data_IF_039102050523
#
_entry.id   IF_039102050523
#
_cell.length_a   1.000
_cell.length_b   1.000
_cell.length_c   1.000
_cell.angle_alpha   90.00
_cell.angle_beta   90.00
_cell.angle_gamma   90.00
#
_symmetry.space_group_name_H-M   'P 1'
#
loop_
_entity.id
_entity.type
_entity.pdbx_description
1 polymer ?
#
# COMPACT_ATOMS: atom_id res chain seq x y z
N UNK A 1 -67.06 -8.81 3.96
CA UNK A 1 -66.19 -8.65 2.92
C UNK A 1 -64.48 -8.26 3.04
N UNK A 2 -63.80 -8.73 3.06
CA UNK A 2 -62.26 -8.74 3.23
C UNK A 2 -61.69 -7.47 2.00
N UNK A 3 -61.06 -6.76 2.73
CA UNK A 3 -59.47 -6.23 2.26
C UNK A 3 -58.75 -4.82 2.99
N UNK A 4 -57.82 -4.87 3.11
CA UNK A 4 -56.07 -5.88 2.76
C UNK A 4 -55.60 -5.11 3.64
N UNK A 5 -54.50 -5.33 4.39
CA UNK A 5 -53.58 -5.04 5.26
C UNK A 5 -52.25 -5.18 3.90
N UNK A 6 -51.71 -4.08 3.77
CA UNK A 6 -50.30 -3.80 3.38
C UNK A 6 -48.85 -3.78 4.32
N UNK A 7 -48.57 -4.80 4.38
CA UNK A 7 -47.42 -4.78 5.04
C UNK A 7 -46.84 -4.58 4.02
N UNK A 8 -45.33 -3.83 4.27
CA UNK A 8 -44.40 -3.23 3.26
C UNK A 8 -43.41 -3.87 4.35
N UNK A 9 -42.74 -5.16 3.55
CA UNK A 9 -41.70 -5.70 4.02
C UNK A 9 -40.17 -5.17 3.27
N UNK A 10 -39.71 -4.22 3.73
CA UNK A 10 -38.51 -3.73 3.85
C UNK A 10 -37.55 -5.08 3.98
N UNK A 11 -36.94 -5.90 2.80
CA UNK A 11 -35.66 -6.70 2.90
C UNK A 11 -34.80 -5.45 2.75
N UNK A 12 -33.90 -5.60 4.14
CA UNK A 12 -32.94 -5.14 4.24
C UNK A 12 -32.07 -6.56 4.03
N UNK A 13 -31.25 -6.21 2.47
CA UNK A 13 -30.17 -7.04 1.99
C UNK A 13 -28.92 -7.00 3.39
N UNK A 14 -28.71 -7.97 3.84
CA UNK A 14 -27.79 -8.32 4.97
C UNK A 14 -26.43 -8.58 3.95
N UNK A 15 -25.13 -7.85 3.85
CA UNK A 15 -24.08 -7.89 3.45
C UNK A 15 -23.80 -8.85 4.12
N UNK A 16 -23.54 -10.00 3.79
CA UNK A 16 -22.99 -10.74 4.29
C UNK A 16 -21.36 -11.02 4.55
N UNK A 17 -20.81 -10.45 5.34
CA UNK A 17 -19.36 -9.94 5.94
C UNK A 17 -19.33 -12.05 6.03
N UNK A 18 -18.90 -12.26 5.22
CA UNK A 18 -18.07 -14.04 4.88
C UNK A 18 -17.01 -14.04 6.09
N UNK A 19 -17.20 -14.25 7.23
CA UNK A 19 -15.85 -14.71 8.16
C UNK A 19 -15.27 -15.68 7.29
N UNK A 20 -14.40 -15.70 6.83
CA UNK A 20 -13.28 -16.57 5.79
C UNK A 20 -12.51 -17.10 7.19
N UNK A 21 -12.66 -18.08 8.24
CA UNK A 21 -11.63 -18.77 8.52
C UNK A 21 -10.89 -20.03 7.45
N UNK A 22 -10.01 -19.41 6.25
CA UNK A 22 -9.31 -19.88 5.29
C UNK A 22 -8.03 -19.78 5.67
N UNK A 23 -7.27 -20.75 5.35
CA UNK A 23 -5.71 -20.70 5.75
C UNK A 23 -5.21 -19.58 5.61
N UNK A 24 -4.23 -19.76 6.51
CA UNK A 24 -3.44 -18.65 6.55
C UNK A 24 -2.10 -18.85 5.62
N UNK A 25 -2.23 -17.80 5.09
CA UNK A 25 -0.74 -17.95 4.30
C UNK A 25 0.32 -17.90 4.90
N UNK A 26 0.88 -19.08 5.28
CA UNK A 26 2.15 -19.01 5.72
C UNK A 26 3.38 -19.01 4.95
N UNK A 27 4.16 -18.46 5.26
CA UNK A 27 5.78 -18.26 4.66
C UNK A 27 5.42 -17.92 3.38
N UNK A 28 5.07 -16.73 2.97
CA UNK A 28 5.69 -16.25 1.12
C UNK A 28 7.44 -16.39 1.72
N UNK A 29 7.99 -17.38 1.53
CA UNK A 29 9.03 -17.95 0.56
C UNK A 29 9.41 -16.85 -0.03
N UNK A 30 10.58 -15.62 -0.10
CA UNK A 30 10.73 -15.32 -0.79
C UNK A 30 11.58 -15.44 -2.58
N UNK A 31 10.94 -17.06 -2.38
CA UNK A 31 11.01 -17.64 -3.73
C UNK A 31 10.25 -17.65 -4.61
N UNK A 32 8.97 -16.70 -4.34
CA UNK A 32 7.91 -17.30 -5.98
C UNK A 32 8.06 -15.46 -6.36
N UNK A 33 9.46 -14.75 -6.58
CA UNK A 33 8.79 -13.82 -7.64
C UNK A 33 9.11 -14.06 -9.12
N UNK A 34 8.22 -13.88 -9.52
CA UNK A 34 7.69 -14.66 -10.92
C UNK A 34 8.35 -13.79 -11.89
N UNK A 35 9.68 -13.94 -12.67
CA UNK A 35 10.18 -12.50 -13.16
C UNK A 35 10.45 -13.65 -14.29
N UNK A 36 8.83 -13.76 -15.08
CA UNK A 36 9.02 -14.08 -16.29
C UNK A 36 8.46 -13.29 -17.17
N UNK A 37 9.62 -12.86 -17.98
CA UNK A 37 9.54 -12.04 -19.28
C UNK A 37 10.71 -12.35 -19.71
N UNK A 38 10.65 -12.08 -21.57
CA UNK A 38 11.65 -11.98 -22.38
C UNK A 38 12.74 -11.38 -22.10
N UNK A 39 14.37 -11.91 -21.61
CA UNK A 39 15.44 -11.32 -21.56
C UNK A 39 15.53 -10.26 -22.84
N UNK A 40 15.78 -8.96 -22.50
CA UNK A 40 15.98 -7.93 -23.24
C UNK A 40 17.72 -7.70 -23.01
N UNK A 41 18.84 -7.99 -23.96
CA UNK A 41 19.85 -7.33 -23.61
C UNK A 41 19.75 -6.41 -22.64
N UNK A 42 20.19 -6.52 -21.32
CA UNK A 42 20.17 -5.90 -20.16
C UNK A 42 21.67 -4.97 -19.85
N UNK A 43 21.78 -3.17 -20.11
CA UNK A 43 22.34 -2.68 -19.85
C UNK A 43 22.71 -2.80 -18.28
N UNK A 44 23.76 -3.16 -17.27
CA UNK A 44 23.69 -3.10 -15.99
C UNK A 44 23.09 -1.14 -15.53
N UNK A 45 22.05 -1.30 -15.35
CA UNK A 45 21.80 0.32 -14.12
C UNK A 45 22.34 0.05 -12.94
N UNK A 46 23.21 1.55 -12.92
CA UNK A 46 23.80 1.93 -11.52
C UNK A 46 23.20 1.67 -10.21
N UNK A 47 23.48 0.98 -9.11
CA UNK A 47 22.58 0.99 -7.83
C UNK A 47 22.05 2.10 -7.62
N UNK A 48 20.93 2.49 -7.29
CA UNK A 48 20.37 3.69 -6.70
C UNK A 48 20.74 4.13 -5.51
N UNK A 49 21.04 5.72 -4.97
CA UNK A 49 21.73 6.26 -4.50
C UNK A 49 21.18 6.69 -3.52
N UNK A 50 19.46 7.20 -4.18
CA UNK A 50 18.69 7.91 -3.24
C UNK A 50 16.97 8.11 -4.17
N UNK A 51 15.85 8.82 -3.56
CA UNK A 51 15.32 8.41 -4.13
C UNK A 51 14.60 8.41 -5.72
N UNK A 52 15.13 9.72 -6.11
CA UNK A 52 15.17 9.99 -7.30
C UNK A 52 16.04 9.31 -8.25
N UNK A 53 17.04 8.79 -8.05
CA UNK A 53 17.88 7.47 -8.67
C UNK A 53 16.60 6.03 -8.77
N UNK A 54 15.97 5.88 -6.97
CA UNK A 54 15.27 4.55 -6.85
C UNK A 54 13.94 4.55 -8.24
N UNK A 55 13.39 5.86 -8.40
CA UNK A 55 12.15 6.45 -8.95
C UNK A 55 12.52 6.41 -10.22
N UNK A 56 13.29 6.09 -10.94
CA UNK A 56 13.84 6.52 -12.59
C UNK A 56 12.94 4.99 -13.41
N UNK A 57 12.96 4.07 -12.91
CA UNK A 57 12.59 2.94 -13.51
C UNK A 57 11.17 2.22 -13.14
N UNK A 58 10.21 1.88 -14.53
CA UNK A 58 8.92 1.12 -14.47
C UNK A 58 9.05 -0.08 -14.38
N UNK A 59 10.23 -1.13 -14.96
CA UNK A 59 10.61 -2.65 -15.04
C UNK A 59 10.67 -2.97 -13.25
N UNK A 60 9.79 -3.76 -13.55
CA UNK A 60 9.98 -4.51 -11.83
C UNK A 60 11.18 -5.51 -11.60
N UNK A 61 12.07 -5.69 -12.83
CA UNK A 61 13.12 -6.59 -12.64
C UNK A 61 14.24 -5.55 -12.53
N UNK A 62 14.18 -4.25 -12.46
CA UNK A 62 15.18 -3.19 -12.45
C UNK A 62 14.89 -2.69 -11.09
N UNK A 63 14.11 -2.28 -10.46
CA UNK A 63 12.93 -1.42 -9.41
C UNK A 63 13.29 -2.54 -8.25
N UNK A 64 13.42 -4.32 -8.39
CA UNK A 64 13.69 -5.28 -7.14
C UNK A 64 14.89 -5.98 -7.06
N UNK A 65 16.40 -5.14 -7.80
CA UNK A 65 17.62 -5.16 -8.03
C UNK A 65 17.85 -4.75 -6.59
N UNK A 66 18.43 -5.89 -5.69
CA UNK A 66 18.73 -5.35 -4.11
C UNK A 66 19.93 -4.28 -4.49
N UNK A 67 20.45 -3.52 -3.23
CA UNK A 67 21.18 -2.71 -3.17
C UNK A 67 21.45 -2.28 -1.73
N UNK A 68 22.66 -1.73 -1.14
CA UNK A 68 22.79 -1.36 0.20
C UNK A 68 22.65 0.38 0.20
N UNK A 69 21.96 0.70 1.12
CA UNK A 69 22.00 2.14 2.00
C UNK A 69 22.90 2.27 2.90
N UNK A 70 23.40 3.34 3.60
CA UNK A 70 24.29 3.26 4.34
C UNK A 70 23.94 3.44 5.92
N UNK A 71 22.90 4.33 5.34
CA UNK A 71 21.93 4.66 7.07
C UNK A 71 21.38 3.35 7.26
N UNK A 72 20.87 2.59 6.72
CA UNK A 72 20.53 1.09 6.87
C UNK A 72 21.44 0.27 8.01
N UNK A 73 22.55 0.12 6.82
CA UNK A 73 23.79 -0.40 7.46
C UNK A 73 24.38 0.17 8.67
N UNK A 74 24.47 1.23 9.02
CA UNK A 74 24.69 1.96 10.02
C UNK A 74 23.76 1.28 11.63
N UNK A 75 22.41 0.93 11.47
CA UNK A 75 21.44 0.79 12.74
C UNK A 75 21.29 -0.67 12.53
N UNK A 76 21.42 -1.35 11.03
CA UNK A 76 20.71 -3.11 10.91
C UNK A 76 21.11 -3.71 11.78
N UNK A 77 22.18 -3.71 12.84
CA UNK A 77 22.62 -4.90 13.83
C UNK A 77 21.77 -4.27 15.03
N UNK A 78 21.28 -2.98 15.52
CA UNK A 78 20.14 -2.66 16.49
C UNK A 78 18.57 -3.37 16.42
N UNK A 79 18.08 -3.83 15.62
CA UNK A 79 16.97 -4.80 15.04
C UNK A 79 16.78 -6.06 14.96
N UNK A 80 15.61 -6.68 15.12
CA UNK A 80 15.91 -8.04 15.26
C UNK A 80 15.97 -8.60 13.63
N UNK A 81 16.55 -9.73 13.85
CA UNK A 81 16.50 -10.82 11.98
C UNK A 81 15.35 -9.92 11.52
N UNK A 82 15.69 -9.35 10.19
CA UNK A 82 15.03 -9.20 9.12
C UNK A 82 14.25 -10.60 8.93
N UNK A 83 12.60 -10.59 8.54
CA UNK A 83 11.48 -11.72 8.37
C UNK A 83 11.57 -12.20 9.05
N UNK A 84 12.03 -12.37 10.38
CA UNK A 84 12.02 -13.45 11.58
C UNK A 84 10.82 -12.55 12.45
N UNK A 85 10.08 -13.14 13.27
CA UNK A 85 9.63 -12.88 14.42
C UNK A 85 10.09 -12.04 15.44
N UNK A 86 9.79 -10.73 15.73
CA UNK A 86 10.58 -9.73 16.47
C UNK A 86 10.74 -10.39 18.02
N UNK A 87 11.88 -9.92 18.88
CA UNK A 87 11.97 -10.27 19.86
C UNK A 87 12.97 -8.67 20.58
N UNK A 88 12.60 -8.32 21.88
CA UNK A 88 13.73 -7.34 22.53
C UNK A 88 15.42 -7.58 21.85
N UNK A 89 15.64 -7.10 21.01
CA UNK A 89 17.25 -7.32 21.31
C UNK A 89 18.05 -7.01 22.29
N UNK A 90 19.05 -8.10 22.08
CA UNK A 90 19.81 -8.11 23.83
C UNK A 90 20.38 -6.52 23.84
N UNK A 91 20.41 -6.07 25.00
CA UNK A 91 20.61 -4.39 25.46
C UNK A 91 19.93 -3.48 24.98
N UNK A 92 19.20 -3.58 24.47
CA UNK A 92 17.58 -2.19 23.90
C UNK A 92 17.00 -2.21 25.17
N UNK A 93 17.76 -1.50 26.24
CA UNK A 93 17.22 -1.16 27.79
C UNK A 93 15.99 -0.16 27.22
N UNK A 94 15.64 0.61 26.63
CA UNK A 94 14.93 1.28 25.94
C UNK A 94 13.21 0.58 25.84
N UNK A 95 13.63 -0.24 24.95
CA UNK A 95 12.58 -0.86 24.87
C UNK A 95 12.03 -1.91 25.38
N UNK A 96 13.08 -2.85 26.64
CA UNK A 96 12.85 -3.50 27.89
C UNK A 96 11.93 -2.09 28.66
N UNK A 97 12.26 -1.05 28.79
CA UNK A 97 11.88 -0.26 30.00
C UNK A 97 10.36 0.56 29.37
N UNK A 98 9.92 0.24 28.29
CA UNK A 98 8.73 0.94 27.54
C UNK A 98 7.76 -0.70 27.73
N UNK A 99 8.41 -1.56 27.54
CA UNK A 99 7.44 -3.42 27.72
C UNK A 99 7.30 -3.00 28.93
N UNK A 100 7.72 -3.17 29.97
CA UNK A 100 7.50 -3.49 31.27
C UNK A 100 6.23 -2.57 31.88
N UNK A 101 6.25 -0.73 31.46
CA UNK A 101 5.44 -0.24 31.62
C UNK A 101 4.05 -1.17 31.10
N UNK A 102 4.22 -1.42 29.68
CA UNK A 102 3.04 -2.17 28.66
C UNK A 102 2.14 -2.84 29.42
N UNK A 103 3.26 -3.63 29.54
CA UNK A 103 2.93 -5.51 30.06
C UNK A 103 2.40 -5.50 31.54
N UNK A 104 2.74 -4.24 31.98
CA UNK A 104 1.63 -3.43 33.84
C UNK A 104 0.55 -3.46 33.40
N UNK A 105 0.27 -2.82 32.02
CA UNK A 105 -0.90 -1.90 31.99
C UNK A 105 -2.24 -2.99 30.79
N UNK A 106 -1.33 -4.37 30.54
CA UNK A 106 -2.08 -5.39 29.83
C UNK A 106 -2.58 -6.32 31.21
N UNK A 107 -1.64 -6.41 32.07
CA UNK A 107 -2.21 -7.19 33.27
C UNK A 107 -3.17 -6.60 34.12
N UNK A 108 -3.29 -4.95 34.05
CA UNK A 108 -4.54 -4.59 34.82
C UNK A 108 -5.47 -4.64 34.35
N UNK A 109 -5.47 -4.32 32.84
CA UNK A 109 -6.82 -4.26 31.95
C UNK A 109 -7.33 -5.51 31.84
N UNK A 110 -6.68 -6.24 31.19
CA UNK A 110 -7.14 -7.57 30.56
C UNK A 110 -5.86 -8.93 31.12
N UNK A 111 -6.05 -9.19 32.13
CA UNK A 111 -5.20 -10.34 32.58
C UNK A 111 -5.23 -11.61 32.23
N UNK A 112 -6.38 -11.90 31.36
CA UNK A 112 -7.13 -13.27 31.28
C UNK A 112 -7.05 -13.62 30.03
N UNK A 113 -6.45 -12.86 28.88
CA UNK A 113 -6.51 -12.71 27.46
C UNK A 113 -5.17 -13.43 26.99
N UNK A 114 -4.74 -14.56 26.43
CA UNK A 114 -3.89 -15.60 26.80
C UNK A 114 -3.82 -15.26 25.08
N UNK A 115 -2.59 -15.80 24.33
CA UNK A 115 -2.10 -16.23 23.10
C UNK A 115 -2.95 -17.38 22.48
N UNK A 116 -3.18 -17.08 20.93
CA UNK A 116 -4.22 -17.71 19.95
C UNK A 116 -3.56 -18.40 18.71
N UNK A 117 -3.87 -19.73 18.75
CA UNK A 117 -3.37 -20.68 17.49
C UNK A 117 -2.07 -20.53 17.57
N UNK A 118 -0.84 -20.25 16.27
CA UNK A 118 0.19 -20.07 15.54
C UNK A 118 0.70 -18.80 14.96
N UNK A 119 1.79 -18.69 14.86
CA UNK A 119 2.34 -17.00 14.15
C UNK A 119 1.90 -17.50 12.75
N UNK A 120 1.43 -18.37 11.84
CA UNK A 120 0.99 -18.75 10.87
C UNK A 120 -0.44 -19.20 10.61
N UNK A 121 -1.04 -18.94 11.26
CA UNK A 121 -2.37 -18.82 11.28
C UNK A 121 -3.72 -19.83 11.62
N UNK A 122 -2.32 -21.36 12.18
CA UNK A 122 -3.05 -22.31 12.39
C UNK A 122 -3.67 -22.38 14.05
N UNK A 123 -4.85 -22.10 14.30
CA UNK A 123 -5.98 -22.22 14.99
C UNK A 123 -6.28 -23.97 15.59
N UNK A 124 -5.76 -25.03 15.21
CA UNK A 124 -6.25 -26.07 14.99
C UNK A 124 -6.16 -26.28 17.37
N UNK A 125 -7.43 -27.02 17.42
CA UNK A 125 -7.39 -26.91 19.02
C UNK A 125 -7.61 -25.90 19.84
N UNK A 126 -7.67 -24.48 18.94
CA UNK A 126 -7.97 -23.12 19.75
C UNK A 126 -9.71 -23.22 20.13
N UNK A 127 -10.12 -23.69 21.57
CA UNK A 127 -11.29 -23.67 21.81
C UNK A 127 -11.45 -22.11 22.71
N UNK A 128 -12.54 -21.24 21.77
CA UNK A 128 -12.33 -19.76 22.26
C UNK A 128 -13.96 -19.61 22.56
N UNK A 129 -14.49 -18.80 23.10
CA UNK A 129 -16.17 -18.37 23.51
C UNK A 129 -16.36 -18.26 22.55
N UNK A 130 -17.91 -18.24 22.58
CA UNK A 130 -18.81 -17.76 21.25
C UNK A 130 -19.40 -16.83 21.49
N UNK A 131 -19.60 -15.82 23.09
CA UNK A 131 -19.90 -14.59 23.36
C UNK A 131 -18.42 -13.64 22.96
N UNK A 132 -17.37 -14.09 22.33
CA UNK A 132 -15.87 -13.18 22.02
C UNK A 132 -15.65 -12.16 23.29
N UNK A 133 -15.29 -12.44 24.48
CA UNK A 133 -14.96 -11.68 25.67
C UNK A 133 -13.73 -10.42 25.26
N UNK A 134 -12.79 -11.80 24.35
CA UNK A 134 -11.73 -10.90 24.10
C UNK A 134 -11.56 -9.63 22.91
N UNK A 135 -13.00 -9.37 22.05
CA UNK A 135 -13.05 -9.09 20.85
C UNK A 135 -12.11 -9.41 20.08
N UNK A 136 -12.22 -10.52 19.81
CA UNK A 136 -11.05 -10.89 18.63
C UNK A 136 -11.53 -11.04 17.20
N UNK A 137 -10.72 -10.45 16.58
CA UNK A 137 -11.46 -9.78 15.10
C UNK A 137 -11.24 -11.37 14.31
N UNK A 138 -10.21 -11.80 14.31
CA UNK A 138 -10.10 -13.40 13.73
C UNK A 138 -11.62 -14.25 14.14
N UNK A 139 -11.87 -14.41 14.84
CA UNK A 139 -12.85 -15.34 14.98
C UNK A 139 -14.81 -14.25 15.08
N UNK A 140 -14.95 -13.32 14.90
CA UNK A 140 -15.74 -12.56 14.86
C UNK A 140 -15.74 -11.06 14.63
N UNK A 141 -14.39 -11.14 13.69
CA UNK A 141 -14.11 -9.81 13.30
C UNK A 141 -14.99 -8.11 14.12
N UNK A 142 -14.81 -8.70 15.37
CA UNK A 142 -15.30 -7.48 16.65
C UNK A 142 -13.48 -6.51 16.33
N UNK A 143 -14.42 -4.89 15.92
CA UNK A 143 -14.00 -3.84 16.21
C UNK A 143 -13.90 -2.56 17.09
N UNK A 144 -15.04 -3.36 18.26
CA UNK A 144 -15.24 -2.73 19.12
C UNK A 144 -15.40 -3.53 20.13
N UNK A 145 -14.37 -2.90 20.97
CA UNK A 145 -14.05 -3.62 22.69
C UNK A 145 -15.04 -2.66 23.47
N UNK A 146 -15.14 -3.81 23.88
CA UNK A 146 -16.44 -3.23 25.59
C UNK A 146 -15.53 -2.19 26.36
N UNK A 147 -16.71 -1.34 26.50
CA UNK A 147 -16.79 0.33 27.16
C UNK A 147 -15.51 0.07 28.57
N UNK A 148 -15.68 -1.51 29.45
CA UNK A 148 -14.99 -1.72 30.84
C UNK A 148 -13.47 -1.53 30.00
N UNK A 149 -12.87 -1.95 28.99
CA UNK A 149 -11.35 -1.92 28.93
C UNK A 149 -11.27 -0.27 28.53
N UNK A 150 -12.04 0.71 27.96
CA UNK A 150 -11.32 1.73 28.13
C UNK A 150 -10.58 2.10 26.80
N UNK A 151 -10.59 0.99 26.09
CA UNK A 151 -9.98 1.23 24.79
C UNK A 151 -10.93 1.63 23.52
N UNK A 152 -10.46 2.30 22.23
CA UNK A 152 -11.77 3.13 21.80
C UNK A 152 -11.97 2.01 20.88
N UNK A 153 -13.01 2.59 19.83
CA UNK A 153 -13.14 1.26 18.33
C UNK A 153 -12.29 1.36 17.57
N UNK A 154 -11.90 0.53 16.75
CA UNK A 154 -10.93 0.36 15.87
C UNK A 154 -11.04 1.33 14.37
N UNK A 155 -10.83 1.90 13.95
CA UNK A 155 -11.22 2.42 12.71
C UNK A 155 -11.59 1.60 11.56
N UNK A 156 -12.75 1.43 10.84
CA UNK A 156 -13.14 0.24 10.08
C UNK A 156 -13.84 0.93 8.74
N UNK A 157 -14.49 2.10 8.96
CA UNK A 157 -14.70 3.45 8.12
C UNK A 157 -14.63 4.79 8.27
N UNK A 158 -14.83 5.61 6.92
CA UNK A 158 -14.66 6.57 7.45
C UNK A 158 -15.67 7.78 7.91
N UNK A 159 -15.66 8.48 8.16
CA UNK A 159 -16.95 9.39 8.61
C UNK A 159 -17.89 9.95 7.40
N UNK A 160 -17.09 10.58 6.24
CA UNK A 160 -17.75 11.05 5.74
C UNK A 160 -18.21 10.45 4.65
N UNK A 161 -19.80 10.67 3.94
CA UNK A 161 -20.16 9.90 3.34
C UNK A 161 -19.33 9.98 2.06
N UNK A 162 -19.96 8.67 1.15
CA UNK A 162 -19.17 8.38 -0.27
C UNK A 162 -17.90 8.90 -0.26
N UNK A 163 -16.88 8.78 0.66
CA UNK A 163 -15.73 8.36 0.80
C UNK A 163 -14.57 7.27 0.62
N UNK A 164 -14.00 7.11 -0.18
CA UNK A 164 -13.14 6.02 0.10
C UNK A 164 -11.44 6.08 0.73
N UNK A 165 -11.72 6.00 2.25
CA UNK A 165 -10.18 6.02 3.24
C UNK A 165 -9.56 5.23 2.40
N UNK A 166 -8.36 5.36 1.54
CA UNK A 166 -7.39 4.91 0.48
C UNK A 166 -6.40 4.81 1.17
N UNK A 167 -5.89 2.85 1.24
CA UNK A 167 -4.57 2.86 1.67
C UNK A 167 -4.15 1.54 1.16
N UNK A 168 -2.91 1.04 1.83
CA UNK A 168 -2.14 -0.58 0.98
C UNK A 168 -1.39 -0.99 2.26
N UNK A 169 -1.44 -2.01 2.11
CA UNK A 169 -0.88 -3.26 3.27
C UNK A 169 0.39 -3.59 2.43
N UNK A 170 1.38 -3.96 3.00
CA UNK A 170 2.52 -5.04 2.81
C UNK A 170 3.85 -3.78 2.01
N UNK A 171 3.68 -2.77 2.29
CA UNK A 171 4.65 -1.99 2.02
C UNK A 171 6.16 -2.02 2.67
N UNK A 172 7.32 -1.07 1.79
CA UNK A 172 7.49 -0.97 0.90
C UNK A 172 7.66 -1.93 -0.10
N UNK A 173 7.14 -1.58 -1.11
CA UNK A 173 7.63 -2.73 -2.10
C UNK A 173 8.71 -2.56 -3.20
N UNK A 174 9.30 -2.81 -3.61
CA UNK A 174 10.44 -2.62 -4.75
C UNK A 174 9.59 -1.96 -6.37
N UNK A 175 8.88 -2.57 -6.37
CA UNK A 175 7.97 -2.26 -7.42
C UNK A 175 6.95 -1.72 -8.15
N UNK A 176 6.93 -0.58 -6.64
CA UNK A 176 5.98 0.47 -6.52
C UNK A 176 5.90 1.56 -7.87
N UNK A 177 6.95 2.16 -8.24
CA UNK A 177 6.93 3.49 -9.17
C UNK A 177 6.06 3.56 -9.93
N UNK A 178 5.23 2.73 -10.77
CA UNK A 178 4.12 2.81 -10.99
C UNK A 178 2.98 3.23 -10.79
N UNK A 179 2.85 2.60 -9.41
CA UNK A 179 1.31 2.73 -8.30
C UNK A 179 1.62 4.75 -7.98
N UNK A 180 3.07 4.67 -7.34
CA UNK A 180 3.40 6.19 -6.63
C UNK A 180 3.34 7.10 -7.87
N UNK A 181 3.78 6.87 -8.96
CA UNK A 181 3.39 8.23 -10.23
C UNK A 181 2.16 8.27 -10.73
N UNK A 182 1.39 7.01 -10.50
CA UNK A 182 -0.44 7.48 -10.71
C UNK A 182 -1.09 8.37 -9.31
N UNK A 183 -0.24 7.87 -8.27
CA UNK A 183 -0.63 8.90 -7.10
C UNK A 183 -0.08 10.34 -7.18
N UNK A 184 1.05 10.62 -7.51
CA UNK A 184 1.92 12.06 -7.28
C UNK A 184 0.68 12.47 -8.65
N UNK A 185 0.86 11.80 -9.41
CA UNK A 185 0.29 12.85 -10.83
C UNK A 185 -0.82 13.63 -10.97
N UNK A 186 -1.71 12.30 -9.93
CA UNK A 186 -3.14 12.61 -9.65
C UNK A 186 -3.29 13.35 -8.19
N UNK A 187 -1.92 14.12 -8.36
CA UNK A 187 -2.55 14.68 -6.35
C UNK A 187 -3.00 13.77 -5.78
N UNK A 188 -3.05 12.54 -5.63
CA UNK A 188 -3.78 11.77 -4.21
C UNK A 188 -2.32 11.02 -3.10
N UNK A 189 -2.85 11.11 -2.43
CA UNK A 189 -2.19 10.82 -1.40
C UNK A 189 -3.25 9.50 -0.59
N UNK A 190 -2.23 8.21 0.01
CA UNK A 190 -3.03 6.89 0.65
C UNK A 190 -2.08 6.71 2.04
N UNK A 191 -2.64 5.80 2.40
CA UNK A 191 -2.17 5.61 4.28
C UNK A 191 -1.72 4.18 3.67
N UNK A 192 -0.11 4.51 3.83
CA UNK A 192 0.83 3.15 3.62
C UNK A 192 0.96 2.38 5.32
N UNK A 193 0.53 1.24 4.88
CA UNK A 193 1.21 0.54 5.97
C UNK A 193 2.63 -0.69 5.64
N UNK A 194 3.67 -0.15 6.48
CA UNK A 194 4.75 -0.80 6.59
C UNK A 194 5.07 -1.76 6.89
N UNK A 195 5.64 -2.82 6.88
CA UNK A 195 6.28 -3.81 7.47
C UNK A 195 7.65 -3.67 7.52
N UNK A 196 8.14 -3.72 8.87
CA UNK A 196 9.81 -3.30 9.44
C UNK A 196 10.56 -3.80 8.63
N UNK A 197 10.92 -4.63 8.25
CA UNK A 197 11.29 -5.65 7.58
C UNK A 197 11.45 -5.32 6.02
N UNK A 198 10.40 -4.81 5.67
CA UNK A 198 10.50 -4.28 4.05
C UNK A 198 11.36 -2.60 4.13
N UNK A 199 11.53 -1.93 5.21
CA UNK A 199 11.73 -0.71 5.35
C UNK A 199 13.28 -0.87 5.32
N UNK A 200 13.77 -2.34 5.94
CA UNK A 200 15.39 -2.19 6.07
C UNK A 200 15.93 -3.28 3.83
N UNK A 201 14.44 -3.83 3.90
CA UNK A 201 14.92 -4.33 2.49
C UNK A 201 15.01 -2.94 0.94
N UNK A 202 14.05 -2.15 1.66
CA UNK A 202 13.86 -1.27 0.47
C UNK A 202 13.64 0.26 0.96
N UNK A 203 14.90 0.73 1.79
CA UNK A 203 14.92 2.39 2.74
C UNK A 203 14.53 3.19 1.36
N UNK A 204 14.89 3.57 0.29
CA UNK A 204 14.87 4.33 -1.02
C UNK A 204 13.26 4.30 -1.34
N UNK A 205 12.62 3.89 -1.54
CA UNK A 205 10.91 3.31 -1.72
C UNK A 205 10.30 3.45 0.14
N UNK A 206 10.37 3.34 0.83
CA UNK A 206 9.76 3.71 2.11
C UNK A 206 10.11 5.14 2.32
N UNK A 207 11.03 5.89 1.97
CA UNK A 207 11.44 7.36 1.57
C UNK A 207 10.59 7.98 0.85
N UNK A 208 10.68 7.81 -0.91
CA UNK A 208 9.65 8.08 -1.27
C UNK A 208 8.16 8.30 -1.21
N UNK A 209 7.74 7.12 0.02
CA UNK A 209 6.34 7.14 0.23
C UNK A 209 6.25 8.27 1.28
N UNK A 210 7.58 9.00 1.83
CA UNK A 210 7.03 9.90 2.78
C UNK A 210 7.43 11.52 1.69
N UNK A 211 7.88 10.81 1.31
CA UNK A 211 8.36 12.28 0.38
C UNK A 211 7.35 12.86 -0.81
N UNK A 212 6.49 11.85 -1.26
CA UNK A 212 5.55 12.03 -2.13
C UNK A 212 4.17 12.11 -1.19
N UNK A 213 4.91 12.50 0.08
CA UNK A 213 3.70 12.95 1.08
C UNK A 213 2.04 11.98 1.71
N UNK A 214 2.70 10.85 1.36
CA UNK A 214 1.55 9.54 2.00
C UNK A 214 1.51 9.83 3.19
N UNK A 215 0.52 8.88 4.07
CA UNK A 215 0.61 8.46 5.33
C UNK A 215 1.22 7.56 5.46
N UNK A 216 2.29 7.31 6.98
CA UNK A 216 3.24 5.63 6.62
C UNK A 216 2.35 5.21 8.04
N UNK A 217 1.81 3.95 7.87
CA UNK A 217 1.29 3.37 9.67
C UNK A 217 2.54 1.95 9.71
N UNK A 218 2.02 1.50 10.74
CA UNK A 218 3.11 0.21 11.22
C UNK A 218 2.33 -1.30 10.58
N UNK A 219 2.61 -2.05 10.16
CA UNK A 219 2.15 -3.19 9.77
C UNK A 219 3.62 -4.00 10.06
N UNK A 220 3.57 -4.24 11.33
CA UNK A 220 4.36 -4.72 12.34
C UNK A 220 5.90 -5.37 11.59
N UNK A 221 6.58 -5.92 11.87
CA UNK A 221 8.07 -6.21 11.74
C UNK A 221 8.26 -7.46 10.50
N UNK A 222 7.51 -8.73 11.17
CA UNK A 222 7.62 -10.38 10.48
C UNK A 222 6.34 -10.25 9.88
N UNK A 223 4.89 -9.73 9.84
CA UNK A 223 3.68 -9.67 9.30
C UNK A 223 3.23 -11.48 9.45
N UNK A 224 3.11 -11.65 11.05
CA UNK A 224 2.63 -12.49 11.68
C UNK A 224 1.17 -12.71 11.88
N UNK A 225 0.61 -13.57 12.60
CA UNK A 225 -1.02 -13.57 13.51
C UNK A 225 -0.68 -13.06 15.06
N UNK A 226 -0.73 -11.49 15.14
CA UNK A 226 -0.65 -10.93 16.53
C UNK A 226 -0.91 -11.39 17.68
N UNK A 227 -2.42 -11.83 17.46
CA UNK A 227 -2.82 -12.86 18.63
C UNK A 227 -2.26 -14.27 18.94
N UNK A 228 -1.33 -14.74 18.62
CA UNK A 228 -0.37 -16.22 18.72
C UNK A 228 0.32 -15.40 19.74
N UNK A 229 0.78 -14.25 19.35
CA UNK A 229 2.28 -13.94 20.25
C UNK A 229 2.07 -13.62 21.59
N UNK A 230 2.90 -13.57 22.57
CA UNK A 230 3.38 -13.61 23.81
C UNK A 230 3.06 -12.07 24.20
N UNK A 231 3.22 -11.33 25.64
CA UNK A 231 2.88 -9.75 24.83
C UNK A 231 4.40 -8.64 24.47
N UNK A 232 5.53 -9.46 25.12
CA UNK A 232 6.76 -9.43 24.31
C UNK A 232 7.08 -9.51 23.24
N UNK A 233 6.70 -10.43 22.14
CA UNK A 233 6.86 -10.60 21.04
C UNK A 233 5.92 -9.41 20.42
N UNK A 234 4.53 -8.97 20.74
CA UNK A 234 3.55 -8.23 19.87
C UNK A 234 4.14 -6.84 20.38
N UNK A 235 4.84 -6.76 21.41
CA UNK A 235 5.11 -5.11 21.56
C UNK A 235 6.57 -5.10 20.56
N UNK A 236 7.36 -6.30 21.17
CA UNK A 236 8.34 -6.27 19.58
C UNK A 236 8.17 -5.81 18.43
N UNK A 237 7.15 -6.35 17.75
CA UNK A 237 6.73 -6.12 16.11
C UNK A 237 6.64 -5.19 16.54
N UNK A 238 5.77 -4.60 17.18
CA UNK A 238 5.03 -2.79 16.80
C UNK A 238 6.30 -2.18 16.84
N UNK A 239 7.18 -2.07 17.85
CA UNK A 239 8.14 -1.13 19.12
C UNK A 239 9.00 -0.92 17.44
N UNK A 240 9.74 -2.49 16.68
CA UNK A 240 10.80 -2.22 15.96
C UNK A 240 10.53 -1.88 14.79
N UNK A 241 9.28 -2.25 14.35
CA UNK A 241 8.66 -1.32 12.59
C UNK A 241 8.38 -0.28 12.90
N UNK A 242 8.24 0.36 14.05
CA UNK A 242 8.15 2.04 14.12
C UNK A 242 9.01 2.68 14.61
N UNK A 243 10.47 1.80 15.14
CA UNK A 243 11.96 2.24 14.87
C UNK A 243 12.37 2.43 13.89
N UNK A 244 12.42 1.69 12.88
CA UNK A 244 12.75 1.76 11.65
C UNK A 244 12.41 2.47 11.29
N UNK A 245 11.19 3.14 10.84
CA UNK A 245 10.43 3.73 10.75
C UNK A 245 10.87 5.02 10.36
N UNK A 246 11.53 5.49 12.02
CA UNK A 246 11.89 6.49 12.23
C UNK A 246 13.14 6.28 12.05
N UNK A 247 14.00 5.52 12.23
CA UNK A 247 15.57 5.82 11.73
C UNK A 247 15.84 6.13 10.51
N UNK A 248 15.07 5.75 9.44
CA UNK A 248 15.24 6.21 7.89
C UNK A 248 14.71 7.05 7.52
N UNK A 249 13.16 7.14 8.19
CA UNK A 249 12.17 7.99 7.35
C UNK A 249 11.96 9.55 8.09
N UNK A 250 12.44 9.12 9.66
CA UNK A 250 12.58 10.74 10.33
C UNK A 250 11.42 10.75 10.97
N UNK A 251 10.32 9.82 11.16
CA UNK A 251 9.13 9.86 11.73
C UNK A 251 8.57 8.59 12.45
N UNK A 252 7.62 9.09 13.48
CA UNK A 252 7.22 8.17 14.27
C UNK A 252 6.18 8.21 14.10
N UNK A 253 5.09 6.89 13.64
CA UNK A 253 3.80 6.51 13.40
C UNK A 253 3.21 6.44 14.73
N UNK A 254 1.50 7.15 14.66
CA UNK A 254 0.88 7.35 15.14
C UNK A 254 -0.31 5.71 14.94
N UNK A 255 -0.58 5.00 14.12
CA UNK A 255 -1.59 4.20 13.09
C UNK A 255 -0.79 2.90 12.97
N UNK A 256 -1.53 1.99 13.10
CA UNK A 256 -1.31 0.79 12.45
C UNK A 256 -2.17 -0.23 12.14
N UNK A 257 -2.05 -1.21 11.33
CA UNK A 257 -3.15 -2.41 10.87
C UNK A 257 -2.43 -3.55 11.32
N UNK A 258 -3.42 -4.71 11.87
CA UNK A 258 -2.88 -5.99 12.40
C UNK A 258 -2.78 -6.89 10.52
N UNK A 259 -1.62 -7.24 11.27
CA UNK A 259 -1.65 -8.61 9.88
C UNK A 259 -3.05 -9.40 9.81
N UNK A 260 -3.06 -9.53 8.81
CA UNK A 260 -4.59 -10.97 8.61
C UNK A 260 -6.02 -10.36 9.40
N UNK A 261 -5.94 -8.87 9.99
CA UNK A 261 -6.91 -8.48 10.81
C UNK A 261 -6.99 -8.83 12.53
N UNK A 262 -5.61 -9.69 12.24
CA UNK A 262 -5.78 -10.50 13.83
C UNK A 262 -4.94 -10.00 14.66
N UNK A 263 -6.40 -9.38 15.32
CA UNK A 263 -6.24 -8.23 17.07
C UNK A 263 -7.59 -9.11 17.84
N UNK A 264 -7.12 -8.76 19.09
CA UNK A 264 -8.03 -9.15 20.34
C UNK A 264 -7.52 -7.98 21.24
N UNK A 265 -8.13 -7.41 22.58
CA UNK A 265 -8.06 -6.61 23.32
C UNK A 265 -6.71 -6.43 24.14
N UNK A 266 -5.83 -7.79 24.22
CA UNK A 266 -4.55 -7.95 24.42
C UNK A 266 -3.34 -7.46 23.51
N UNK A 267 -3.68 -7.36 22.32
CA UNK A 267 -3.17 -6.61 21.27
C UNK A 267 -3.43 -5.19 21.11
N UNK A 268 -4.68 -4.32 21.60
CA UNK A 268 -4.99 -3.77 21.31
C UNK A 268 -4.21 -2.76 22.48
N UNK A 269 -4.37 -3.06 23.75
CA UNK A 269 -3.50 -2.31 24.79
C UNK A 269 -2.53 -2.65 24.54
N UNK A 270 -1.61 -3.58 23.99
CA UNK A 270 -0.10 -3.20 23.50
C UNK A 270 0.34 -2.14 22.55
N UNK A 271 -0.67 -1.79 21.34
CA UNK A 271 -0.73 -0.79 20.36
C UNK A 271 -1.14 0.87 21.16
N UNK A 272 -2.27 0.46 22.01
CA UNK A 272 -2.24 1.60 22.95
C UNK A 272 -1.20 2.50 23.31
N UNK A 273 -0.46 1.58 24.23
CA UNK A 273 0.84 1.94 25.12
C UNK A 273 1.97 2.10 24.40
N UNK A 274 1.82 1.95 23.10
CA UNK A 274 3.09 2.63 21.59
C UNK A 274 2.11 4.35 21.35
N UNK A 275 0.84 4.61 21.99
CA UNK A 275 0.34 5.56 21.15
C UNK A 275 -0.15 5.40 19.52
N UNK A 276 -0.89 4.14 19.17
CA UNK A 276 -1.23 3.92 18.06
C UNK A 276 -2.69 3.52 17.94
N UNK A 277 -3.05 4.17 16.93
CA UNK A 277 -4.64 4.15 16.61
C UNK A 277 -4.48 2.62 15.60
N UNK A 278 -5.48 1.53 15.72
CA UNK A 278 -5.80 0.38 15.48
C UNK A 278 -6.73 1.04 14.35
N UNK A 279 -6.09 0.52 13.29
CA UNK A 279 -6.83 0.32 11.38
C UNK A 279 -7.28 -0.73 10.97
N UNK A 280 -8.21 -1.11 10.83
CA UNK A 280 -8.82 -2.36 9.87
C UNK A 280 -9.86 -1.87 8.81
N UNK A 281 -10.45 -3.14 7.88
CA UNK A 281 -11.22 -2.60 6.66
C UNK A 281 -12.47 -2.95 7.34
N UNK A 282 -13.43 -2.68 6.16
CA UNK A 282 -14.65 -2.96 6.50
C UNK A 282 -15.04 -3.51 4.38
N UNK A 283 -14.17 -3.70 3.64
CA UNK A 283 -14.58 -4.13 2.84
C UNK A 283 -13.25 -4.53 2.11
N UNK A 284 -12.92 -6.03 1.12
CA UNK A 284 -11.89 -6.16 1.32
C UNK A 284 -11.65 -6.39 -0.57
N UNK A 285 -10.50 -6.31 -1.48
CA UNK A 285 -10.14 -6.24 -2.95
C UNK A 285 -10.23 -7.12 -2.97
N UNK A 286 -9.54 -8.30 -2.38
CA UNK A 286 -9.18 -9.75 -2.41
C UNK A 286 -7.91 -9.64 -3.56
N UNK A 287 -7.55 -8.40 -3.80
CA UNK A 287 -6.24 -8.75 -4.56
C UNK A 287 -5.30 -9.80 -4.38
N UNK A 288 -5.00 -9.77 -3.01
CA UNK A 288 -3.47 -10.49 -3.02
C UNK A 288 -4.33 -12.35 -3.07
N UNK A 289 -5.46 -12.57 -3.27
CA UNK A 289 -5.71 -14.04 -3.18
C UNK A 289 -5.75 -14.50 -4.92
N UNK A 290 -5.03 -13.44 -6.09
CA UNK A 290 -4.57 -13.86 -7.06
C UNK A 290 -3.88 -15.26 -7.28
N UNK A 291 -3.98 -16.20 -8.05
CA UNK A 291 -3.92 -17.62 -8.50
C UNK A 291 -4.00 -18.59 -6.86
N UNK A 292 -4.68 -18.15 -5.72
CA UNK A 292 -4.99 -18.66 -4.62
C UNK A 292 -6.58 -19.20 -5.15
N UNK A 293 -6.22 -20.49 -4.37
CA UNK A 293 -7.74 -21.64 -4.40
C UNK A 293 -8.43 -20.97 -6.04
N UNK A 294 -8.07 -21.27 -7.18
CA UNK A 294 -8.42 -21.12 -8.20
C UNK A 294 -9.26 -19.43 -8.97
N UNK A 295 -8.96 -18.56 -7.74
CA UNK A 295 -9.08 -17.10 -8.06
C UNK A 295 -8.25 -16.42 -9.13
N UNK A 296 -8.76 -15.68 -9.99
CA UNK A 296 -8.53 -15.36 -11.93
C UNK A 296 -8.48 -13.81 -11.53
N UNK A 297 -8.04 -13.34 -12.32
CA UNK A 297 -7.67 -11.54 -12.20
C UNK A 297 -9.00 -10.94 -12.91
N UNK A 298 -9.99 -11.96 -13.40
CA UNK A 298 -11.41 -10.94 -13.21
C UNK A 298 -12.36 -11.58 -11.92
N UNK A 299 -12.22 -12.35 -11.07
CA UNK A 299 -12.67 -12.08 -9.97
C UNK A 299 -12.69 -11.01 -9.11
N UNK A 300 -11.32 -10.36 -9.10
CA UNK A 300 -10.32 -9.31 -8.98
C UNK A 300 -11.04 -8.23 -9.26
N UNK A 301 -11.29 -7.82 -10.43
CA UNK A 301 -11.80 -7.24 -11.43
C UNK A 301 -13.18 -6.91 -10.90
N UNK A 302 -14.13 -8.02 -10.09
CA UNK A 302 -15.21 -8.13 -10.12
C UNK A 302 -15.73 -6.90 -9.17
N UNK A 303 -14.55 -7.68 -8.09
CA UNK A 303 -14.53 -7.07 -6.64
C UNK A 303 -14.51 -5.07 -6.82
N UNK A 304 -13.21 -4.90 -7.67
CA UNK A 304 -13.04 -3.20 -7.80
C UNK A 304 -14.75 -2.76 -8.61
N UNK A 305 -15.47 -3.61 -9.61
CA UNK A 305 -16.67 -3.34 -10.02
C UNK A 305 -17.84 -3.05 -9.15
N UNK A 306 -17.67 -3.94 -7.83
CA UNK A 306 -18.61 -3.95 -6.72
C UNK A 306 -18.43 -2.46 -6.10
N UNK A 307 -16.99 -2.31 -5.79
CA UNK A 307 -16.88 -0.72 -5.35
C UNK A 307 -17.48 0.47 -5.96
N UNK A 308 -16.90 0.20 -6.87
CA UNK A 308 -17.41 1.67 -7.85
C UNK A 308 -19.41 1.58 -7.84
N UNK A 309 -20.05 0.17 -8.06
CA UNK A 309 -21.76 0.20 -7.85
C UNK A 309 -22.17 0.52 -6.54
N UNK A 310 -21.43 0.19 -5.33
CA UNK A 310 -21.93 0.76 -4.21
C UNK A 310 -21.57 1.92 -3.83
N UNK A 311 -20.86 2.59 -4.71
CA UNK A 311 -20.65 4.38 -4.20
C UNK A 311 -22.16 4.70 -5.22
N UNK A 312 -22.21 4.60 -6.37
CA UNK A 312 -23.41 5.08 -6.99
C UNK A 312 -24.61 4.40 -6.92
N UNK A 313 -24.89 3.48 -6.12
CA UNK A 313 -26.39 3.06 -5.69
C UNK A 313 -26.45 3.49 -4.11
N UNK A 314 -25.64 4.41 -3.37
CA UNK A 314 -26.14 4.81 -2.06
C UNK A 314 -25.72 3.98 -1.30
N UNK A 315 -24.74 2.91 -0.91
CA UNK A 315 -24.63 2.26 0.08
C UNK A 315 -23.62 2.81 0.73
N UNK A 316 -22.68 3.95 0.46
CA UNK A 316 -21.56 4.51 1.54
C UNK A 316 -22.90 6.68 1.43
N UNK A 317 -23.89 6.02 2.04
CA UNK A 317 -24.71 7.72 1.88
C UNK A 317 -24.39 8.08 3.08
N UNK A 318 -23.96 7.66 4.73
CA UNK A 318 -23.98 8.19 5.61
C UNK A 318 -22.49 7.87 6.02
N UNK A 319 -21.75 6.84 5.47
CA UNK A 319 -20.24 6.91 5.47
C UNK A 319 -19.34 6.61 4.59
N UNK A 320 -18.55 6.37 4.47
CA UNK A 320 -17.41 5.67 3.52
C UNK A 320 -16.62 4.48 3.65
N UNK A 321 -16.42 3.36 2.60
CA UNK A 321 -15.41 2.82 3.47
C UNK A 321 -14.19 2.60 3.72
N UNK A 322 -13.34 1.79 4.20
CA UNK A 322 -11.94 1.90 4.36
C UNK A 322 -11.63 0.54 3.58
N UNK A 323 -11.04 0.20 1.97
CA UNK A 323 -10.66 -0.59 1.45
C UNK A 323 -9.70 -1.65 1.89
N UNK A 324 -9.12 -2.59 1.47
CA UNK A 324 -8.34 -3.38 2.02
C UNK A 324 -7.34 -3.71 0.35
N UNK A 325 -6.56 -3.05 0.22
CA UNK A 325 -5.57 -3.46 -0.65
C UNK A 325 -4.15 -3.41 -0.69
N UNK A 326 -3.79 -3.95 -1.49
CA UNK A 326 -2.30 -4.10 -1.19
C UNK A 326 -0.85 -3.80 -2.09
N UNK A 327 0.13 -3.55 -1.60
CA UNK A 327 1.36 -3.37 -2.33
C UNK A 327 2.18 -4.13 -2.50
N UNK A 328 1.81 -5.57 -2.34
CA UNK A 328 2.40 -7.20 -2.40
C UNK A 328 3.03 -6.93 -3.51
N UNK A 329 2.87 -6.95 -4.92
CA UNK A 329 3.73 -7.14 -5.86
C UNK A 329 2.79 -6.19 -7.26
N UNK A 330 3.56 -6.28 -8.45
CA UNK A 330 3.24 -5.80 -9.24
C UNK A 330 1.60 -5.79 -9.89
N UNK A 331 0.89 -7.12 -9.42
CA UNK A 331 -0.40 -7.06 -10.29
C UNK A 331 -1.08 -6.53 -9.47
N UNK A 332 -0.66 -6.75 -7.83
CA UNK A 332 -1.89 -6.09 -7.01
C UNK A 332 -2.01 -4.71 -6.84
N UNK A 333 -0.72 -3.86 -7.42
CA UNK A 333 -0.91 -2.24 -7.79
C UNK A 333 -1.09 -2.12 -8.66
N UNK A 334 -1.07 -2.86 -10.12
CA UNK A 334 -1.73 -2.56 -11.31
C UNK A 334 -3.48 -2.74 -11.07
N UNK A 335 -3.83 -3.42 -10.41
CA UNK A 335 -5.43 -3.43 -10.11
C UNK A 335 -5.70 -1.88 -10.05
N UNK A 336 -5.15 -1.68 -8.93
CA UNK A 336 -5.23 0.13 -8.40
C UNK A 336 -4.86 0.56 -9.31
N UNK A 337 -4.09 0.99 -10.32
CA UNK A 337 -3.68 1.60 -11.38
C UNK A 337 -4.96 1.45 -12.14
N UNK A 338 -5.72 0.17 -12.74
CA UNK A 338 -6.42 0.33 -13.96
C UNK A 338 -7.83 0.26 -13.61
N UNK A 339 -8.05 0.57 -12.23
CA UNK A 339 -9.77 1.14 -11.58
C UNK A 339 -9.55 2.88 -11.02
N UNK A 340 -8.65 3.30 -11.03
CA UNK A 340 -8.44 4.69 -10.38
C UNK A 340 -9.47 5.94 -11.00
N UNK A 341 -9.56 5.80 -12.00
CA UNK A 341 -10.17 7.00 -12.80
C UNK A 341 -11.69 6.17 -12.42
N UNK A 342 -11.72 5.56 -12.39
CA UNK A 342 -13.70 4.99 -12.59
C UNK A 342 -14.13 5.44 -10.69
N UNK A 343 -12.69 4.80 -9.89
CA UNK A 343 -13.03 4.70 -8.36
C UNK A 343 -13.04 6.28 -7.88
N UNK A 344 -12.34 7.13 -8.47
CA UNK A 344 -12.33 8.69 -8.60
C UNK A 344 -13.61 9.45 -9.23
N UNK A 345 -14.03 8.72 -10.18
CA UNK A 345 -15.44 9.42 -10.69
C UNK A 345 -16.50 8.82 -9.76
N UNK A 346 -16.82 7.53 -9.12
CA UNK A 346 -17.63 7.35 -8.31
C UNK A 346 -17.73 7.41 -7.04
N UNK A 347 -17.12 7.33 -6.10
CA UNK A 347 -16.86 8.56 -5.00
C UNK A 347 -16.67 9.80 -4.59
N UNK A 348 -17.53 10.81 -3.89
CA UNK A 348 -17.33 11.94 -3.76
C UNK A 348 -15.62 12.91 -3.00
N UNK A 349 -15.26 11.65 -2.61
CA UNK A 349 -13.67 12.00 -2.40
C UNK A 349 -12.86 10.66 -2.27
N UNK A 350 -11.69 10.78 -2.13
CA UNK A 350 -10.85 9.66 -2.14
C UNK A 350 -9.66 9.97 -1.50
N UNK A 351 -9.32 9.53 -0.36
CA UNK A 351 -8.85 10.56 0.37
C UNK A 351 -7.50 9.41 1.62
N UNK A 352 -6.25 9.64 1.69
CA UNK A 352 -6.41 8.94 3.24
C UNK A 352 -6.52 9.27 4.40
N UNK A 353 -6.58 8.05 5.13
CA UNK A 353 -7.16 7.90 6.29
C UNK A 353 -7.44 8.62 7.38
N UNK A 354 -5.83 9.27 7.56
CA UNK A 354 -5.88 10.46 8.35
C UNK A 354 -6.79 11.75 7.70
N UNK A 355 -6.83 11.82 6.82
CA UNK A 355 -7.65 13.07 6.26
C UNK A 355 -8.85 13.08 6.70
N UNK A 356 -9.52 11.78 6.36
CA UNK A 356 -10.76 11.44 6.67
C UNK A 356 -11.29 11.25 8.07
N UNK A 357 -9.97 11.62 9.07
CA UNK A 357 -10.72 11.62 10.49
C UNK A 357 -9.78 12.83 11.09
N UNK A 358 -9.81 13.95 9.96
CA UNK A 358 -8.89 15.27 10.32
C UNK A 358 -7.87 14.95 11.59
N UNK A 359 -6.86 14.19 11.06
CA UNK A 359 -5.62 13.66 11.74
C UNK A 359 -4.69 14.60 10.95
N UNK A 360 -4.31 16.13 11.70
CA UNK A 360 -3.23 16.74 10.87
C UNK A 360 -2.02 16.65 11.41
N UNK A 361 -1.98 16.14 12.69
CA UNK A 361 -0.47 15.35 12.98
C UNK A 361 -0.52 14.10 13.22
N UNK A 362 -0.17 12.97 11.85
CA UNK A 362 0.20 11.37 11.94
C UNK A 362 1.22 10.62 13.23
N UNK A 363 2.14 11.89 13.42
CA UNK A 363 3.13 11.51 13.77
C UNK A 363 3.70 12.18 15.06
N UNK A 364 4.48 11.15 15.85
CA UNK A 364 4.75 12.19 17.06
C UNK A 364 5.58 13.58 16.86
N UNK A 365 6.33 13.62 15.88
CA UNK A 365 7.54 14.85 15.56
C UNK A 365 5.71 15.97 15.00
N UNK A 366 5.86 17.03 15.54
CA UNK A 366 5.39 18.26 15.41
C UNK A 366 5.66 19.10 14.24
N UNK A 367 6.51 18.33 13.35
CA UNK A 367 7.11 19.16 12.32
C UNK A 367 6.71 19.22 10.87
N UNK A 368 5.81 17.74 11.08
CA UNK A 368 5.07 17.30 10.02
C UNK A 368 3.33 17.93 10.33
N UNK A 369 2.92 18.12 8.87
CA UNK A 369 1.48 19.20 9.14
C UNK A 369 1.11 18.46 7.95
N UNK A 370 0.15 17.54 7.89
CA UNK A 370 -0.98 17.33 7.21
C UNK A 370 -2.22 17.79 6.82
N UNK A 371 -3.18 18.06 5.52
CA UNK A 371 -4.25 18.47 5.46
C UNK A 371 -5.35 17.72 6.44
N UNK A 372 -5.99 18.32 6.84
CA UNK A 372 -7.91 17.88 7.14
C UNK A 372 -8.27 17.29 5.59
N UNK A 373 -9.61 16.66 6.26
CA UNK A 373 -10.93 16.23 5.10
C UNK A 373 -10.84 17.92 4.08
N UNK A 374 -11.29 19.13 4.94
CA UNK A 374 -11.67 20.39 4.01
C UNK A 374 -10.43 20.83 3.12
N UNK A 375 -9.24 20.48 3.90
CA UNK A 375 -8.03 21.18 2.84
C UNK A 375 -7.81 20.22 1.68
N UNK A 376 -7.80 19.12 2.35
CA UNK A 376 -7.63 18.01 1.56
C UNK A 376 -8.02 17.98 0.25
N UNK A 377 -9.37 17.92 -0.04
CA UNK A 377 -10.77 17.93 -0.70
C UNK A 377 -10.95 19.14 -1.51
N UNK A 378 -10.69 20.49 -0.83
CA UNK A 378 -10.07 21.72 -1.61
C UNK A 378 -9.11 21.84 -2.68
N UNK A 379 -8.24 20.49 -2.86
CA UNK A 379 -7.04 20.83 -3.94
C UNK A 379 -5.44 20.85 -2.81
N UNK A 380 -5.60 20.70 -1.20
CA UNK A 380 -4.64 21.15 -0.52
C UNK A 380 -3.94 20.08 -0.14
N UNK A 381 -3.02 19.21 -0.65
CA UNK A 381 -2.58 17.82 -0.52
C UNK A 381 -1.08 17.86 0.18
N UNK A 382 -0.79 19.07 0.05
CA UNK A 382 1.11 19.39 0.18
C UNK A 382 1.02 19.04 1.61
N UNK A 383 1.79 18.56 2.59
CA UNK A 383 2.43 18.02 3.60
C UNK A 383 3.18 19.17 4.33
N UNK A 384 2.49 20.07 5.48
CA UNK A 384 3.74 20.96 5.96
C UNK A 384 4.97 20.80 6.68
N UNK A 385 5.98 20.77 5.84
CA UNK A 385 7.33 19.79 6.59
C UNK A 385 8.42 20.98 7.46
N UNK A 386 9.06 21.78 8.38
CA UNK A 386 9.94 22.38 8.58
C UNK A 386 11.02 21.70 8.96
N UNK A 387 11.68 21.04 7.97
CA UNK A 387 12.64 20.74 7.97
C UNK A 387 13.84 21.97 8.51
N UNK A 388 14.57 21.74 9.35
CA UNK A 388 15.79 22.51 9.94
C UNK A 388 16.93 21.81 8.63
N UNK A 389 16.46 22.92 7.56
CA UNK A 389 17.34 22.62 6.25
C UNK A 389 19.03 23.02 6.97
N UNK A 390 19.72 22.10 6.96
CA UNK A 390 21.47 22.19 6.64
C UNK A 390 21.36 22.76 5.41
N UNK A 391 22.29 24.38 4.88
CA UNK A 391 22.10 25.16 3.93
C UNK A 391 22.76 24.56 2.94
N UNK A 392 21.96 24.60 1.92
CA UNK A 392 22.69 25.33 0.42
C UNK A 392 22.12 27.02 -0.61
N UNK A 393 22.23 27.73 0.44
CA UNK A 393 21.82 28.73 -0.10
C UNK A 393 22.05 28.74 -1.80
N UNK A 394 20.82 29.26 -2.61
CA UNK A 394 20.92 30.17 -4.02
C UNK A 394 19.63 30.63 -4.14
N UNK A 395 19.82 31.60 -3.42
CA UNK A 395 19.08 32.73 -3.88
C UNK A 395 19.21 33.15 -5.10
N UNK A 396 18.51 33.70 -6.24
CA UNK A 396 17.87 34.10 -7.38
C UNK A 396 17.28 34.83 -7.47
N UNK A 397 16.82 35.63 -7.44
CA UNK A 397 15.63 36.79 -7.71
C UNK A 397 15.82 37.41 -9.20
N UNK A 398 14.41 37.10 -10.29
CA UNK A 398 14.39 37.60 -10.90
C UNK A 398 14.05 39.04 -11.02
N UNK A 399 14.25 39.92 -11.34
CA UNK A 399 14.49 41.46 -12.03
C UNK A 399 14.68 41.78 -12.85
N UNK A 400 13.95 42.13 -13.57
CA UNK A 400 14.18 42.71 -15.28
C UNK A 400 14.75 44.16 -15.32
N UNK A 401 15.87 44.36 -16.04
CA UNK A 401 15.79 45.94 -16.39
C UNK A 401 16.74 46.01 -17.62
N UNK A 402 16.06 46.66 -18.66
CA UNK A 402 16.53 47.74 -19.53
C UNK A 402 18.06 47.99 -20.04
N UNK A 403 18.04 47.84 -21.24
CA UNK A 403 19.07 48.86 -22.04
C UNK A 403 20.82 48.41 -22.22
N UNK A 404 20.37 48.21 -23.57
CA UNK A 404 21.64 48.85 -24.87
C UNK A 404 22.23 49.33 -24.92
N UNK A 405 23.83 48.62 -25.67
CA UNK A 405 24.61 48.89 -26.77
C UNK A 405 25.43 49.11 -27.32
N UNK A 406 25.52 48.53 -28.31
CA UNK A 406 27.04 48.31 -28.95
C UNK A 406 28.04 47.64 -28.87
N UNK A 407 28.96 47.14 -29.97
CA UNK A 407 29.32 47.48 -31.38
C UNK A 407 30.25 46.16 -31.43
N UNK A 408 29.65 45.47 -32.85
CA UNK A 408 29.60 45.65 -34.45
C UNK A 408 31.55 45.21 -34.57
N UNK A 409 31.73 44.48 -35.57
CA UNK A 409 32.42 44.05 -36.76
C UNK A 409 32.84 42.59 -36.69
N UNK A 410 32.90 41.62 -37.68
CA UNK A 410 32.95 41.61 -39.27
C UNK A 410 34.46 40.63 -39.56
N UNK A 411 34.02 39.61 -40.58
CA UNK A 411 34.93 39.15 -41.48
C UNK A 411 35.47 37.66 -41.71
N UNK A 412 35.10 37.07 -41.68
CA UNK A 412 35.19 36.59 -43.73
C UNK A 412 36.59 35.93 -44.19
N UNK A 413 36.43 34.78 -44.73
CA UNK A 413 37.54 34.01 -45.51
C UNK A 413 37.82 33.27 -45.43
N UNK A 414 37.52 31.91 -45.79
CA UNK A 414 37.59 31.25 -47.05
C UNK A 414 38.56 30.68 -47.31
N UNK A 415 38.22 29.17 -47.71
CA UNK A 415 39.51 28.54 -48.78
C UNK A 415 39.91 26.83 -48.05
N UNK A 416 39.81 26.10 -48.50
CA UNK A 416 39.19 25.30 -50.08
C UNK A 416 39.83 23.30 -49.61
N UNK A 417 38.71 22.77 -50.13
CA UNK A 417 38.30 22.03 -51.66
C UNK A 417 39.37 20.80 -51.40
N UNK A 418 38.77 19.80 -51.87
CA UNK A 418 39.25 19.08 -53.19
C UNK A 418 37.87 17.94 -52.37
N UNK A 419 37.45 17.75 -54.00
CA UNK A 419 36.74 16.46 -54.50
C UNK A 419 37.49 15.60 -55.00
N UNK A 420 37.23 14.07 -56.18
CA UNK A 420 35.91 13.64 -55.99
C UNK A 420 36.63 12.25 -56.87
N UNK A 421 35.42 11.06 -56.92
CA UNK A 421 35.16 10.19 -57.93
C UNK A 421 35.32 8.95 -57.68
N UNK A 422 33.91 8.18 -57.95
CA UNK A 422 33.58 7.95 -58.71
C UNK A 422 33.42 6.53 -59.42
N UNK A 423 32.60 5.66 -59.19
CA UNK A 423 32.51 4.15 -60.27
C UNK A 423 31.73 3.53 -59.58
N UNK A 424 30.01 3.21 -59.96
CA UNK A 424 29.42 3.33 -61.23
C UNK A 424 29.15 1.51 -61.70
N UNK A 425 27.74 1.12 -62.34
CA UNK A 425 27.15 0.02 -62.60
C UNK A 425 26.34 -0.84 -61.75
N UNK A 426 25.36 -1.68 -62.16
CA UNK A 426 24.40 -1.51 -62.72
C UNK A 426 23.60 -3.03 -63.17
N UNK A 427 22.30 -3.43 -63.66
CA UNK A 427 21.84 -4.15 -64.10
C UNK A 427 21.41 -5.30 -63.23
N UNK A 428 20.34 -5.94 -63.14
CA UNK A 428 18.84 -5.84 -63.54
C UNK A 428 17.67 -6.75 -63.35
N UNK A 429 16.69 -6.48 -63.70
CA UNK A 429 15.61 -7.19 -63.41
C UNK A 429 15.36 -8.58 -63.76
N UNK A 430 14.26 -9.80 -63.71
CA UNK A 430 12.83 -9.06 -63.67
C UNK A 430 11.80 -9.90 -63.04
N UNK A 431 10.63 -9.05 -63.34
CA UNK A 431 8.96 -9.02 -62.80
C UNK A 431 8.46 -10.63 -63.12
N UNK A 432 7.48 -11.38 -62.37
CA UNK A 432 6.53 -12.07 -63.06
C UNK A 432 5.41 -11.74 -62.13
N UNK A 433 4.20 -11.56 -62.47
CA UNK A 433 2.83 -11.80 -62.05
C UNK A 433 1.66 -12.53 -62.11
N UNK A 434 1.39 -13.65 -61.70
CA UNK A 434 -0.06 -13.92 -61.74
C UNK A 434 -0.61 -14.64 -60.64
N UNK A 435 -1.87 -14.57 -59.50
CA UNK A 435 -3.31 -14.20 -60.41
C UNK A 435 -4.06 -15.22 -59.87
N UNK A 436 -5.21 -14.68 -59.31
CA UNK A 436 -6.30 -15.48 -59.01
C UNK A 436 -6.58 -16.74 -57.76
N UNK A 437 -7.55 -17.01 -57.39
CA UNK A 437 -8.82 -16.46 -57.21
C UNK A 437 -10.12 -17.47 -55.95
N UNK A 438 -10.58 -17.28 -55.60
CA UNK A 438 -12.03 -17.97 -55.38
C UNK A 438 -12.09 -19.05 -54.50
N UNK A 439 -13.20 -19.13 -53.62
CA UNK A 439 -13.38 -20.22 -52.96
C UNK A 439 -14.27 -20.01 -51.89
N UNK A 440 -15.60 -19.58 -51.32
CA UNK A 440 -16.65 -20.09 -50.51
C UNK A 440 -17.35 -20.91 -50.06
N UNK A 441 -17.61 -21.31 -48.70
CA UNK A 441 -18.09 -22.34 -48.37
C UNK A 441 -18.63 -22.29 -47.11
N UNK A 442 -19.98 -22.20 -46.53
CA UNK A 442 -20.70 -21.28 -45.46
C UNK A 442 -20.94 -22.78 -44.75
N UNK A 443 -21.00 -22.85 -43.60
CA UNK A 443 -22.20 -24.06 -42.57
C UNK A 443 -21.87 -24.67 -41.84
N UNK A 444 -22.13 -24.89 -40.12
CA UNK A 444 -23.60 -25.18 -39.65
C UNK A 444 -23.45 -25.44 -38.69
N UNK A 445 -23.97 -24.75 -37.41
CA UNK A 445 -25.05 -25.35 -35.86
C UNK A 445 -24.24 -26.17 -35.86
N UNK A 446 -23.85 -26.39 -34.40
CA UNK A 446 -24.12 -27.28 -33.07
C UNK A 446 -24.09 -26.81 -31.74
N UNK A 447 -25.24 -26.83 -31.50
CA UNK A 447 -26.01 -26.93 -30.01
C UNK A 447 -25.36 -28.10 -29.11
N UNK A 448 -24.70 -27.33 -28.49
CA UNK A 448 -24.68 -28.51 -27.17
C UNK A 448 -24.55 -27.95 -25.47
N UNK A 449 -25.74 -28.54 -24.79
CA UNK A 449 -25.97 -27.98 -23.30
C UNK A 449 -25.83 -28.91 -22.60
N UNK A 450 -25.48 -28.10 -21.07
CA UNK A 450 -25.62 -28.55 -19.52
C UNK A 450 -23.83 -29.56 -19.35
N UNK A 451 -23.12 -29.45 -18.53
CA UNK A 451 -23.53 -30.31 -17.17
C UNK A 451 -22.72 -29.63 -15.82
N UNK A 452 -23.18 -28.97 -14.87
CA UNK A 452 -22.95 -28.86 -13.60
C UNK A 452 -22.14 -29.46 -13.18
N UNK A 453 -20.98 -29.85 -12.21
CA UNK A 453 -20.83 -30.22 -10.91
C UNK A 453 -19.86 -29.50 -10.49
#
# INVERSE_FOLDING_TARGET
>A
MVSSTVFLAALAGAAGVHAHVGAGCGGHHVNKRNMGGPMKTYVPRAAPTDVASASQSLDPAEQCTAYSYQPVLDVKNQFPAIWQTAGIVAGDTEAQSIFATINATVNQKVPQISPKGTANGDHTGVVYNNTDPDCWWTWRSCTTPSEDTGLPADITTVPEPQTWGLGFDDGPNCSHNALYDLLYENNQKATMFYIGSNVIDWPLQAMRGLEDGHEICIHTWSHQYMTSFSNEVAFAELYYTRKIIKDILGVTPKCWRPPFGDVDNRIRVIAEGLNLTTIVWNEDSDDWRIGTNNVTAADIDANYERFIQQAQNGTWATNGPVILNHELNNFTMSEMVKYYSQIKSAYKAVVPIQAAYNITNPYVETNYTYPDFASYTSGSTNVSSTSASSSADTSASTQASGRASAASASGSGTKAAAAAAQSSKSATGPVRTVGGAVGIVAGLLGVGVLATF
#
